data_IF_806163676073
#
_entry.id   IF_806163676073
#
_cell.length_a   1.000
_cell.length_b   1.000
_cell.length_c   1.000
_cell.angle_alpha   90.00
_cell.angle_beta   90.00
_cell.angle_gamma   90.00
#
_symmetry.space_group_name_H-M   'P 1'
#
loop_
_entity.id
_entity.type
_entity.pdbx_description
1 polymer ?
#
# COMPACT_ATOMS: atom_id res chain seq x y z
N UNK A 1 -15.68 -13.03 15.41
CA UNK A 1 -14.47 -12.09 13.95
C UNK A 1 -14.68 -10.89 14.06
N UNK A 2 -13.22 -10.75 14.69
CA UNK A 2 -12.76 -9.26 14.71
C UNK A 2 -12.66 -7.82 13.44
N UNK A 3 -13.33 -8.95 12.27
CA UNK A 3 -13.23 -8.23 11.03
C UNK A 3 -13.46 -6.82 10.73
N UNK A 4 -13.78 -6.16 11.59
CA UNK A 4 -14.22 -4.57 11.46
C UNK A 4 -12.58 -3.88 12.24
N UNK A 5 -11.81 -4.07 12.61
CA UNK A 5 -10.94 -3.66 13.81
C UNK A 5 -9.53 -3.35 13.02
N UNK A 6 -9.51 -3.93 11.48
CA UNK A 6 -8.24 -4.18 10.80
C UNK A 6 -9.18 -3.62 9.15
N UNK A 7 -8.18 -2.37 8.59
CA UNK A 7 -8.71 -2.00 7.39
C UNK A 7 -7.51 -2.01 6.39
N UNK A 8 -7.62 -2.67 5.14
CA UNK A 8 -6.28 -2.36 4.52
C UNK A 8 -6.97 -1.80 3.50
N UNK A 9 -5.69 -0.84 2.98
CA UNK A 9 -5.61 0.10 2.14
C UNK A 9 -4.29 -0.07 1.26
N UNK A 10 -4.55 -0.14 0.08
CA UNK A 10 -3.73 -0.51 -1.01
C UNK A 10 -3.57 1.32 -1.51
N UNK A 11 -2.22 1.41 -1.94
CA UNK A 11 -1.79 2.78 -2.02
C UNK A 11 -0.88 2.29 -3.08
N UNK A 12 -1.24 3.37 -4.21
CA UNK A 12 -0.69 3.24 -5.83
C UNK A 12 0.28 4.89 -5.82
N UNK A 13 1.84 4.23 -6.52
CA UNK A 13 2.82 5.60 -6.34
C UNK A 13 2.99 5.71 -7.54
N UNK A 14 1.81 5.44 -8.69
CA UNK A 14 1.96 6.25 -9.98
C UNK A 14 0.46 6.22 -10.00
N UNK A 15 1.09 7.72 -9.91
CA UNK A 15 -0.96 8.48 -10.23
C UNK A 15 -1.35 9.00 -11.32
N UNK A 16 -0.07 8.90 -12.43
CA UNK A 16 -0.47 9.01 -14.23
C UNK A 16 -1.35 8.08 -15.05
N UNK A 17 -1.00 6.64 -14.00
CA UNK A 17 -1.62 5.52 -14.71
C UNK A 17 -2.87 5.03 -13.71
N UNK A 18 -2.64 5.06 -12.32
CA UNK A 18 -3.59 4.53 -11.56
C UNK A 18 -4.45 5.53 -11.26
N UNK A 19 -5.47 6.05 -11.30
CA UNK A 19 -6.25 6.77 -10.90
C UNK A 19 -7.61 6.49 -10.17
N UNK A 20 -8.08 7.20 -9.34
CA UNK A 20 -8.77 6.36 -8.34
C UNK A 20 -10.22 5.62 -8.65
N UNK A 21 -10.57 6.07 -10.19
CA UNK A 21 -11.48 4.94 -10.86
C UNK A 21 -10.93 3.86 -11.38
N UNK A 22 -9.82 3.67 -11.71
CA UNK A 22 -9.31 2.35 -11.73
C UNK A 22 -9.08 1.55 -10.65
N UNK A 23 -8.68 2.45 -9.75
CA UNK A 23 -8.40 1.50 -8.97
C UNK A 23 -9.63 1.07 -8.01
N UNK A 24 -10.47 1.72 -7.29
CA UNK A 24 -12.47 1.54 -7.41
C UNK A 24 -12.63 0.49 -8.11
N UNK A 25 -12.07 -0.34 -9.09
CA UNK A 25 -12.61 -1.22 -10.12
C UNK A 25 -11.88 -2.28 -9.73
N UNK A 26 -10.07 -1.67 -9.86
CA UNK A 26 -9.23 -3.19 -9.55
C UNK A 26 -9.02 -3.94 -8.01
N UNK A 27 -8.74 -2.32 -7.14
CA UNK A 27 -8.71 -3.23 -5.83
C UNK A 27 -9.52 -4.24 -5.17
N UNK A 28 -11.17 -4.21 -5.91
CA UNK A 28 -12.10 -5.23 -5.21
C UNK A 28 -12.06 -6.51 -5.66
N UNK A 29 -11.06 -7.27 -6.54
CA UNK A 29 -10.54 -8.23 -7.06
C UNK A 29 -10.09 -9.16 -6.07
N UNK A 30 -8.94 -8.24 -5.00
CA UNK A 30 -8.30 -8.95 -4.28
C UNK A 30 -9.28 -9.18 -3.00
N UNK A 31 -10.14 -8.12 -2.57
CA UNK A 31 -11.17 -8.32 -1.49
C UNK A 31 -11.78 -7.33 -1.59
N UNK A 32 -12.91 -6.98 -1.49
CA UNK A 32 -14.15 -6.51 -1.91
C UNK A 32 -14.06 -5.22 -0.01
N UNK A 33 -13.33 -5.46 0.95
CA UNK A 33 -13.29 -4.56 1.74
C UNK A 33 -11.94 -3.82 1.95
N UNK A 34 -10.92 -3.53 0.74
CA UNK A 34 -10.11 -3.12 0.65
C UNK A 34 -10.20 -2.21 0.14
N UNK A 35 -9.62 -1.16 0.13
CA UNK A 35 -9.49 0.50 -0.33
C UNK A 35 -8.42 0.88 -0.74
N UNK A 36 -8.72 1.25 -2.18
CA UNK A 36 -7.65 1.52 -3.03
C UNK A 36 -7.59 3.50 -2.90
N UNK A 37 -6.34 3.75 -2.48
CA UNK A 37 -5.63 5.06 -2.95
C UNK A 37 -4.54 5.37 -3.51
N UNK A 38 -5.08 6.66 -3.90
CA UNK A 38 -3.76 6.96 -4.80
C UNK A 38 -3.61 8.79 -4.56
N UNK A 39 -3.12 9.53 -5.07
CA UNK A 39 -2.54 10.68 -5.11
C UNK A 39 -1.90 11.99 -5.42
N UNK A 40 -1.88 13.08 -5.53
CA UNK A 40 -0.65 13.72 -6.19
C UNK A 40 0.55 13.04 -5.46
N UNK A 41 1.98 13.51 -6.59
CA UNK A 41 2.94 12.78 -6.13
C UNK A 41 3.76 13.18 -5.29
N UNK A 42 3.75 14.50 -4.61
CA UNK A 42 3.65 15.05 -3.10
C UNK A 42 3.36 14.68 -2.47
N UNK A 43 1.82 14.17 -2.01
CA UNK A 43 1.26 13.60 -0.99
C UNK A 43 1.44 12.03 -0.98
N UNK A 44 2.18 11.28 -1.99
CA UNK A 44 2.40 9.81 -2.23
C UNK A 44 3.89 10.01 -1.68
N UNK A 45 4.70 11.02 -1.65
CA UNK A 45 6.38 11.30 -1.41
C UNK A 45 6.55 11.60 0.34
N UNK A 46 4.98 12.15 0.55
CA UNK A 46 5.32 12.33 2.09
C UNK A 46 4.89 11.21 3.03
N UNK A 47 3.56 10.40 2.42
CA UNK A 47 3.18 9.26 2.93
C UNK A 47 4.33 7.93 2.90
N UNK A 48 4.79 7.86 1.24
CA UNK A 48 6.40 7.03 1.68
C UNK A 48 7.59 7.37 2.31
N UNK A 49 7.68 8.56 2.64
CA UNK A 49 8.80 9.16 3.42
C UNK A 49 8.74 9.34 5.16
N UNK A 50 7.02 9.20 5.41
CA UNK A 50 6.33 8.81 6.56
C UNK A 50 6.95 7.32 7.04
N UNK A 51 6.60 6.39 6.42
CA UNK A 51 6.51 4.94 6.90
C UNK A 51 7.72 4.39 6.63
N UNK A 52 9.01 5.24 5.88
CA UNK A 52 10.27 4.58 5.45
C UNK A 52 10.19 3.77 3.95
N UNK A 53 9.12 3.84 3.22
CA UNK A 53 9.14 3.23 1.84
C UNK A 53 9.72 3.54 1.17
N UNK A 54 10.15 3.10 -0.23
CA UNK A 54 10.44 3.16 -1.41
C UNK A 54 10.02 2.51 -2.69
N UNK A 55 10.31 3.52 -3.56
CA UNK A 55 9.43 3.34 -4.81
C UNK A 55 10.51 4.39 -6.09
N UNK A 56 10.57 3.51 -7.26
CA UNK A 56 11.07 4.63 -8.04
C UNK A 56 11.08 4.68 -9.69
N UNK A 57 10.44 5.41 -10.11
CA UNK A 57 10.16 5.39 -11.67
C UNK A 57 11.41 5.34 -12.47
N UNK A 58 11.27 4.62 -13.53
CA UNK A 58 12.35 4.91 -14.73
C UNK A 58 11.54 6.05 -15.50
N UNK A 59 12.05 6.30 -16.16
CA UNK A 59 12.35 7.87 -17.24
C UNK A 59 12.05 6.56 -18.34
N UNK A 60 10.62 6.99 -19.06
CA UNK A 60 9.74 6.11 -20.32
C UNK A 60 10.74 6.26 -21.35
N UNK A 61 10.77 5.45 -22.24
CA UNK A 61 11.19 4.85 -23.37
C UNK A 61 10.66 5.81 -24.62
N UNK A 62 11.43 5.38 -25.97
CA UNK A 62 10.61 6.09 -26.82
C UNK A 62 8.82 5.87 -27.10
N UNK A 63 8.65 4.88 -26.76
CA UNK A 63 7.25 4.73 -27.02
C UNK A 63 6.31 5.21 -25.68
N UNK A 64 6.49 5.59 -24.55
CA UNK A 64 6.09 6.26 -23.12
C UNK A 64 6.47 4.81 -22.18
N UNK A 65 6.93 3.71 -22.22
CA UNK A 65 7.25 2.82 -21.75
C UNK A 65 7.67 3.01 -20.72
N UNK A 66 7.59 2.47 -18.87
CA UNK A 66 8.22 2.72 -18.10
C UNK A 66 8.18 1.72 -16.96
N UNK A 67 8.93 1.39 -16.19
CA UNK A 67 8.61 0.16 -14.96
C UNK A 67 8.58 1.30 -13.87
N UNK A 68 8.01 0.89 -12.38
CA UNK A 68 7.40 1.49 -11.46
C UNK A 68 8.86 0.50 -10.07
N UNK A 69 9.61 0.38 -9.85
CA UNK A 69 10.33 0.00 -8.68
C UNK A 69 9.63 0.24 -7.49
N UNK A 70 9.30 -0.82 -6.07
CA UNK A 70 8.71 -0.39 -5.50
C UNK A 70 8.97 -1.36 -4.30
N UNK A 71 9.17 -1.26 -2.49
CA UNK A 71 9.42 -1.70 -1.58
C UNK A 71 7.86 -3.38 -1.84
N UNK A 72 7.94 -4.06 -1.48
CA UNK A 72 6.85 -5.12 -1.12
C UNK A 72 6.90 -5.23 0.04
N UNK A 73 6.95 -4.74 0.99
CA UNK A 73 6.63 -4.62 2.28
C UNK A 73 5.06 -4.33 2.91
N UNK A 74 4.93 -4.81 3.60
CA UNK A 74 3.39 -4.60 4.34
C UNK A 74 3.69 -3.63 5.96
N UNK A 75 2.84 -2.63 5.71
CA UNK A 75 2.92 -1.47 7.12
C UNK A 75 2.08 -1.68 7.74
N UNK A 76 1.92 -2.19 8.90
CA UNK A 76 1.34 -1.95 10.04
C UNK A 76 0.94 -0.73 10.75
N UNK A 77 -0.22 0.06 10.67
CA UNK A 77 -0.44 1.30 11.32
C UNK A 77 -1.26 1.57 12.05
N UNK A 78 -1.24 1.95 13.08
CA UNK A 78 -2.24 2.01 14.51
C UNK A 78 -3.44 3.41 14.13
N UNK A 79 -4.40 3.51 14.67
CA UNK A 79 -5.47 4.20 14.16
C UNK A 79 -4.69 5.65 14.55
N UNK A 80 -3.75 5.63 15.21
CA UNK A 80 -3.08 7.71 15.84
C UNK A 80 -2.29 7.40 14.76
N UNK A 81 -2.12 6.86 13.91
CA UNK A 81 -0.82 6.82 12.48
C UNK A 81 0.47 6.38 12.78
N UNK A 82 0.37 5.87 13.99
CA UNK A 82 2.24 5.17 14.37
C UNK A 82 2.27 4.22 13.50
N UNK A 83 3.98 3.64 13.06
CA UNK A 83 3.77 2.57 12.39
C UNK A 83 4.24 1.49 13.52
N UNK A 84 3.63 0.66 13.72
CA UNK A 84 3.41 -0.95 14.81
C UNK A 84 5.06 -1.48 13.98
N UNK A 85 4.62 -2.08 12.22
CA UNK A 85 5.43 -3.44 11.89
C UNK A 85 5.43 -3.25 10.52
N UNK A 86 6.50 -4.14 10.74
CA UNK A 86 6.76 -4.18 8.44
C UNK A 86 6.91 -5.90 8.04
N UNK A 87 5.41 -6.12 7.80
CA UNK A 87 5.89 -7.60 7.55
C UNK A 87 6.74 -7.42 6.54
N UNK A 88 7.58 -8.93 5.79
CA UNK A 88 7.93 -8.83 4.78
C UNK A 88 7.35 -9.62 3.55
N UNK A 89 7.65 -9.33 2.32
CA UNK A 89 6.45 -10.27 1.25
C UNK A 89 6.02 -11.99 1.53
N UNK A 90 7.04 -12.44 2.05
CA UNK A 90 7.24 -13.99 2.42
C UNK A 90 6.64 -13.95 4.00
N UNK A 91 5.77 -13.55 4.48
CA UNK A 91 5.58 -13.49 6.11
C UNK A 91 4.37 -14.46 6.01
N UNK A 92 4.01 -15.58 6.62
CA UNK A 92 3.19 -16.45 6.49
C UNK A 92 1.44 -15.82 7.10
N UNK A 93 0.59 -15.84 6.29
CA UNK A 93 -0.68 -15.06 7.03
C UNK A 93 -1.06 -16.01 8.48
N UNK A 94 -0.59 -16.74 8.94
CA UNK A 94 -0.86 -16.85 10.78
C UNK A 94 0.18 -16.01 11.27
N UNK A 95 1.25 -15.80 10.74
CA UNK A 95 1.79 -14.69 11.49
C UNK A 95 1.76 -13.57 11.31
N UNK A 96 1.20 -13.07 10.44
CA UNK A 96 0.46 -11.75 10.45
C UNK A 96 -0.63 -11.47 11.15
N UNK A 97 -1.49 -12.38 11.20
CA UNK A 97 -2.73 -12.75 11.83
C UNK A 97 -2.00 -12.90 13.99
N UNK A 98 -1.17 -13.03 13.52
CA UNK A 98 -0.64 -12.87 15.26
C UNK A 98 0.09 -11.84 15.60
N UNK A 99 0.41 -11.01 14.93
CA UNK A 99 1.19 -9.58 15.42
C UNK A 99 0.16 -9.30 15.15
N UNK A 100 -0.21 -8.45 14.38
CA UNK A 100 -2.17 -7.79 14.04
C UNK A 100 -2.44 -7.98 15.32
N UNK A 101 -2.98 -9.28 16.34
CA UNK A 101 -3.61 -9.11 17.21
C UNK A 101 -2.53 -8.40 18.34
N UNK A 102 -1.72 -8.56 18.55
CA UNK A 102 -0.85 -7.56 19.93
C UNK A 102 -0.81 -6.38 19.48
N UNK A 103 -1.06 -5.93 18.43
CA UNK A 103 -1.25 -4.02 18.50
C UNK A 103 -2.88 -3.84 18.47
N UNK A 104 -3.92 -4.56 18.66
CA UNK A 104 -5.21 -4.38 18.40
C UNK A 104 -5.57 -4.79 20.20
#
# INVERSE_FOLDING_TARGET
SRRGEVQVLFISVDPSRDTPERLKEYVPYFNPSFIGLTGTEVEIDKVIKQYGAMYEKDKPDERGYYSVGHSTSIYLIDREGNFKYLFSFHTPREEMAKVIKQYM
#
